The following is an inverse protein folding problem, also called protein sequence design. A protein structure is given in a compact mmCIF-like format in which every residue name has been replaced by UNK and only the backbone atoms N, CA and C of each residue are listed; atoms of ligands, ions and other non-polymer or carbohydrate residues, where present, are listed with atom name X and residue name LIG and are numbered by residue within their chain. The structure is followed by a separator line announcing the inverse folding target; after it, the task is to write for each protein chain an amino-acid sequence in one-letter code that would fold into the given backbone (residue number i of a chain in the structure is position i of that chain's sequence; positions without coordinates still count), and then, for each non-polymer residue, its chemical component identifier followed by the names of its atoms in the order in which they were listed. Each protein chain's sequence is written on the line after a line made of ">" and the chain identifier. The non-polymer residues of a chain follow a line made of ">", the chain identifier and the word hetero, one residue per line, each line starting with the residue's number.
data_IF_489087510950
#
_entry.id   IF_489087510950
#
_cell.length_a   1.000
_cell.length_b   1.000
_cell.length_c   1.000
_cell.angle_alpha   90.00
_cell.angle_beta   90.00
_cell.angle_gamma   90.00
#
_symmetry.space_group_name_H-M   'P 1'
#
loop_
_entity.id
_entity.type
_entity.pdbx_description
1 polymer ?
#
# COMPACT_ATOMS: atom_id res chain seq x y z
N UNK A 1 53.28 30.47 -16.69
CA UNK A 1 52.18 30.16 -17.51
C UNK A 1 51.66 29.15 -17.78
N UNK A 2 50.57 29.12 -17.69
CA UNK A 2 49.43 28.38 -17.13
C UNK A 2 48.81 27.23 -18.72
N UNK A 3 48.14 26.26 -18.43
CA UNK A 3 47.53 25.58 -19.27
C UNK A 3 48.61 24.02 -19.22
N UNK A 4 47.49 22.90 -19.31
CA UNK A 4 46.40 22.79 -19.48
C UNK A 4 45.70 21.66 -18.68
N UNK A 5 44.58 21.16 -18.24
CA UNK A 5 43.65 20.90 -17.78
C UNK A 5 43.30 19.88 -19.02
N UNK A 6 43.10 18.39 -18.63
CA UNK A 6 42.52 17.51 -19.63
C UNK A 6 41.14 17.62 -19.37
N UNK A 7 40.32 18.30 -19.79
CA UNK A 7 38.74 18.44 -20.44
C UNK A 7 38.06 16.95 -19.77
N UNK A 8 37.15 16.94 -18.60
CA UNK A 8 36.33 16.02 -18.86
C UNK A 8 34.97 16.68 -19.89
N UNK A 9 34.45 15.94 -21.04
CA UNK A 9 33.59 16.34 -21.22
C UNK A 9 32.22 16.01 -20.81
N UNK A 10 30.98 16.90 -20.58
CA UNK A 10 29.62 16.37 -20.19
C UNK A 10 29.20 15.65 -20.85
N UNK A 11 28.88 14.39 -20.62
CA UNK A 11 27.71 13.23 -21.40
C UNK A 11 26.80 12.77 -20.45
N UNK A 12 25.89 12.99 -20.07
CA UNK A 12 25.02 12.74 -19.42
C UNK A 12 24.34 11.40 -20.81
N UNK A 13 25.01 9.77 -20.17
CA UNK A 13 24.36 8.77 -20.00
C UNK A 13 23.24 8.74 -19.29
N UNK A 14 22.14 9.90 -18.72
CA UNK A 14 21.18 8.94 -18.35
C UNK A 14 20.41 8.58 -19.33
N UNK A 15 20.33 7.40 -19.45
CA UNK A 15 19.30 6.22 -20.49
C UNK A 15 17.96 7.03 -19.77
N UNK A 16 17.52 7.76 -20.95
CA UNK A 16 16.08 8.87 -20.61
C UNK A 16 15.27 7.60 -19.53
N UNK A 17 14.77 8.05 -19.04
CA UNK A 17 13.62 6.82 -18.25
C UNK A 17 12.47 7.14 -19.15
N UNK A 18 11.87 5.84 -19.34
CA UNK A 18 10.69 5.65 -20.05
C UNK A 18 9.50 6.67 -18.50
N UNK A 19 9.64 6.33 -17.45
CA UNK A 19 9.05 6.35 -16.68
C UNK A 19 8.66 7.53 -16.12
N UNK A 20 7.87 8.14 -15.61
CA UNK A 20 7.05 9.15 -15.02
C UNK A 20 7.42 8.64 -13.23
N UNK A 21 8.72 8.88 -13.10
CA UNK A 21 8.96 8.89 -11.46
C UNK A 21 9.41 9.64 -11.18
N UNK A 22 10.11 10.08 -9.78
CA UNK A 22 10.88 10.89 -9.07
C UNK A 22 12.32 9.92 -8.74
N UNK A 23 12.46 9.75 -7.03
CA UNK A 23 13.16 8.66 -7.43
C UNK A 23 12.13 7.05 -7.17
N UNK A 24 12.99 6.03 -7.95
CA UNK A 24 11.97 4.43 -7.94
C UNK A 24 12.19 3.95 -6.83
N UNK A 25 12.51 4.52 -5.53
CA UNK A 25 12.06 4.43 -3.97
C UNK A 25 11.39 4.54 -3.52
N UNK A 26 10.86 5.57 -3.60
CA UNK A 26 9.92 6.70 -3.46
C UNK A 26 8.38 6.42 -4.13
N UNK A 27 7.94 6.04 -5.24
CA UNK A 27 7.52 5.67 -6.47
C UNK A 27 6.28 5.37 -6.07
N UNK A 28 6.56 3.95 -4.77
CA UNK A 28 4.68 3.42 -4.59
C UNK A 28 4.21 4.21 -3.20
N UNK A 29 5.16 5.08 -2.57
CA UNK A 29 4.95 5.97 -1.49
C UNK A 29 4.05 7.12 -1.90
N UNK A 30 4.58 7.56 -2.96
CA UNK A 30 4.04 9.18 -3.64
C UNK A 30 2.88 8.80 -4.39
N UNK A 31 2.67 7.12 -5.33
CA UNK A 31 1.46 7.00 -5.85
C UNK A 31 0.47 7.14 -4.39
N UNK A 32 0.34 6.30 -3.75
CA UNK A 32 -0.30 6.46 -3.03
C UNK A 32 -0.76 7.84 -2.02
N UNK A 33 0.50 8.33 -1.67
CA UNK A 33 -0.22 9.71 -1.48
C UNK A 33 -0.89 10.77 -2.62
N UNK A 34 -0.50 10.73 -4.43
CA UNK A 34 -1.54 11.88 -5.05
C UNK A 34 -2.64 10.62 -4.71
N UNK A 35 -3.01 9.70 -5.08
CA UNK A 35 -4.20 8.80 -4.92
C UNK A 35 -5.12 9.65 -3.54
N UNK A 36 -4.60 9.85 -2.51
CA UNK A 36 -5.28 10.00 -1.71
C UNK A 36 -5.40 11.58 -1.64
N UNK A 37 -4.90 12.36 -2.25
CA UNK A 37 -4.95 13.51 -2.33
C UNK A 37 -5.90 14.33 -3.54
N UNK A 38 -5.84 13.19 -4.34
CA UNK A 38 -7.05 13.78 -5.47
C UNK A 38 -8.04 13.16 -5.47
N UNK A 39 -8.42 11.94 -4.57
CA UNK A 39 -9.64 11.23 -4.26
C UNK A 39 -10.36 10.91 -2.91
N UNK A 40 -11.41 11.83 -3.12
CA UNK A 40 -12.16 12.40 -1.46
C UNK A 40 -12.48 11.09 -1.21
N UNK A 41 -12.67 10.90 0.17
CA UNK A 41 -13.36 9.96 0.85
C UNK A 41 -11.96 8.48 1.50
N UNK A 42 -10.77 9.08 0.98
CA UNK A 42 -9.72 8.16 1.38
C UNK A 42 -9.04 9.12 2.20
N UNK A 43 -8.13 8.01 2.94
CA UNK A 43 -7.34 8.30 4.03
C UNK A 43 -5.86 7.06 3.78
N UNK A 44 -5.00 7.73 4.57
CA UNK A 44 -3.44 6.87 4.79
C UNK A 44 -3.19 6.46 6.06
N UNK A 45 -2.81 5.56 6.54
CA UNK A 45 -2.07 4.90 7.67
C UNK A 45 -0.73 5.24 7.81
N UNK A 46 -0.55 6.71 8.37
CA UNK A 46 0.62 6.95 8.82
C UNK A 46 1.62 5.87 9.05
N UNK A 47 3.27 6.01 8.38
CA UNK A 47 3.72 5.10 7.70
C UNK A 47 3.70 3.72 7.24
N UNK A 48 3.06 3.72 6.81
CA UNK A 48 2.33 2.64 5.83
C UNK A 48 1.64 2.59 4.44
N UNK A 49 2.03 1.99 4.05
CA UNK A 49 1.42 1.72 2.25
C UNK A 49 0.11 1.74 2.33
N UNK A 50 -0.78 1.65 2.47
CA UNK A 50 -1.97 1.31 3.19
C UNK A 50 -3.31 2.86 2.77
N UNK A 51 -4.16 2.36 2.03
CA UNK A 51 -5.47 3.50 1.99
C UNK A 51 -6.08 2.70 2.74
N UNK A 52 -7.00 3.47 3.49
CA UNK A 52 -8.33 3.45 4.08
C UNK A 52 -9.49 4.49 3.61
N UNK A 53 -11.08 3.76 3.91
CA UNK A 53 -11.30 4.52 3.94
C UNK A 53 -11.72 5.90 4.51
N UNK A 54 -11.95 7.41 4.36
CA UNK A 54 -12.02 8.11 5.00
C UNK A 54 -12.78 8.46 6.12
N UNK A 55 -14.03 7.39 5.89
CA UNK A 55 -15.42 7.32 7.44
C UNK A 55 -14.82 6.33 8.10
N UNK A 56 -14.17 5.76 7.84
CA UNK A 56 -13.41 4.31 8.41
C UNK A 56 -14.31 4.20 10.02
N UNK A 57 -13.88 5.18 11.18
CA UNK A 57 -14.25 5.56 12.16
C UNK A 57 -15.53 5.28 12.64
N UNK A 58 -16.70 5.71 11.36
CA UNK A 58 -18.13 6.11 11.53
C UNK A 58 -18.36 4.62 11.46
N UNK A 59 -17.61 3.53 10.42
CA UNK A 59 -18.33 2.43 9.85
C UNK A 59 -18.09 0.83 10.34
N UNK A 60 -16.95 1.07 10.82
CA UNK A 60 -15.95 -0.11 10.95
C UNK A 60 -17.33 -0.64 12.26
N UNK A 61 -17.92 -0.77 13.02
CA UNK A 61 -18.78 -1.30 14.09
C UNK A 61 -19.58 -1.66 13.50
N UNK A 62 -20.14 -0.93 11.75
CA UNK A 62 -21.69 -1.35 11.81
C UNK A 62 -21.67 -2.56 10.21
N UNK A 63 -20.42 -3.23 9.96
CA UNK A 63 -20.60 -3.66 8.53
C UNK A 63 -19.01 -4.65 9.18
N UNK A 64 -18.56 -5.77 8.01
CA UNK A 64 -17.71 -6.33 8.27
C UNK A 64 -16.53 -5.82 7.45
N UNK A 65 -15.59 -5.75 7.95
CA UNK A 65 -14.40 -4.95 7.29
C UNK A 65 -13.62 -6.09 6.16
N UNK A 66 -13.48 -5.67 4.98
CA UNK A 66 -12.81 -5.87 3.71
C UNK A 66 -11.67 -5.41 3.18
N UNK A 67 -10.60 -6.26 3.75
CA UNK A 67 -9.50 -6.25 3.01
C UNK A 67 -8.20 -7.26 2.15
N UNK A 68 -7.91 -5.95 1.02
CA UNK A 68 -7.06 -6.54 0.30
C UNK A 68 -5.77 -5.73 -0.11
N UNK A 69 -5.07 -6.19 -0.80
CA UNK A 69 -4.04 -5.76 -0.95
C UNK A 69 -2.97 -6.70 -1.36
N UNK A 70 -1.18 -6.24 -2.16
CA UNK A 70 -0.81 -6.96 -3.04
C UNK A 70 0.32 -6.10 -3.30
N UNK A 71 1.50 -6.52 -4.03
CA UNK A 71 2.73 -5.48 -4.83
C UNK A 71 2.32 -4.39 -5.82
N UNK A 72 2.76 -3.57 -5.68
CA UNK A 72 2.43 -1.97 -6.87
C UNK A 72 2.36 -2.60 -8.81
N UNK A 73 2.06 -1.82 -9.20
CA UNK A 73 2.30 -2.16 -10.54
C UNK A 73 1.15 -2.85 -11.38
N UNK A 74 -0.39 -3.36 -10.53
CA UNK A 74 -0.84 -3.16 -11.10
C UNK A 74 -2.46 -2.58 -10.69
N UNK A 75 -2.13 -1.29 -10.42
CA UNK A 75 -2.88 -0.12 -10.54
C UNK A 75 -3.90 -0.12 -11.11
N UNK A 76 -5.56 0.00 -11.26
CA UNK A 76 -6.61 0.27 -9.97
C UNK A 76 -6.41 -0.69 -9.23
N UNK A 77 -5.42 -1.95 -9.08
CA UNK A 77 -5.45 -2.62 -7.92
C UNK A 77 -4.66 -2.58 -7.24
N UNK A 78 -4.98 -2.13 -5.67
CA UNK A 78 -6.16 -2.11 -4.92
C UNK A 78 -6.87 -0.91 -4.40
N UNK A 79 -5.56 0.28 -4.76
CA UNK A 79 -6.18 1.57 -3.46
C UNK A 79 -7.38 1.81 -4.67
N UNK A 80 -7.57 1.97 -5.89
CA UNK A 80 -8.77 2.16 -6.43
C UNK A 80 -9.91 1.49 -6.05
N UNK A 81 -9.78 0.49 -5.39
CA UNK A 81 -11.44 -0.15 -4.72
C UNK A 81 -11.78 -0.50 -3.00
N UNK A 82 -11.29 0.71 -2.46
CA UNK A 82 -11.37 1.42 -1.50
C UNK A 82 -12.67 2.42 -1.29
N UNK A 83 -13.83 1.81 -0.84
CA UNK A 83 -14.83 3.06 -0.66
C UNK A 83 -16.35 2.12 -0.52
N UNK A 84 -16.91 2.90 0.23
CA UNK A 84 -18.66 2.54 0.25
C UNK A 84 -19.05 1.21 -0.88
N UNK A 85 -19.07 0.04 0.01
CA UNK A 85 -19.44 -1.28 -0.80
C UNK A 85 -18.94 -1.89 -1.50
N UNK A 86 -17.36 -1.62 -1.43
CA UNK A 86 -16.12 -2.37 -1.68
C UNK A 86 -15.01 -2.35 -0.46
N UNK A 87 -13.78 -2.55 -0.65
CA UNK A 87 -12.86 -2.83 -0.15
C UNK A 87 -13.06 -1.72 1.39
N UNK A 88 -12.70 -1.84 2.74
CA UNK A 88 -12.58 -1.23 3.77
C UNK A 88 -11.06 -0.43 3.89
N UNK A 89 -9.55 -1.33 3.19
CA UNK A 89 -8.54 -0.86 2.95
C UNK A 89 -8.00 -1.95 2.10
N UNK A 90 -6.98 -1.13 1.65
CA UNK A 90 -5.59 -1.80 0.56
C UNK A 90 -4.20 -1.46 0.98
N UNK A 91 -3.31 -2.79 1.12
CA UNK A 91 -2.59 -2.33 1.62
C UNK A 91 -1.64 -2.73 0.25
N UNK A 92 -0.69 -1.92 -0.30
CA UNK A 92 -0.05 -1.76 -1.21
C UNK A 92 1.53 -2.07 -0.91
N UNK A 93 2.45 -3.46 -1.68
CA UNK A 93 3.87 -3.48 -1.34
C UNK A 93 4.40 -2.60 -2.33
N UNK A 94 5.66 -3.47 -2.11
CA UNK A 94 6.82 -2.77 -3.78
C UNK A 94 6.45 -3.51 -4.74
N UNK A 95 6.62 -2.76 -5.74
CA UNK A 95 6.47 -2.89 -7.09
C UNK A 95 6.77 -4.43 -7.42
N UNK A 96 5.77 -5.27 -7.54
CA UNK A 96 5.46 -6.70 -7.76
C UNK A 96 6.03 -7.41 -6.49
N UNK A 97 6.05 -6.77 -5.16
CA UNK A 97 6.47 -7.66 -3.91
C UNK A 97 5.26 -7.20 -3.07
N UNK A 98 4.99 -8.89 -2.08
CA UNK A 98 3.55 -8.91 -1.32
C UNK A 98 3.65 -7.48 -0.27
N UNK A 99 2.78 -6.85 0.21
CA UNK A 99 3.24 -5.62 1.73
C UNK A 99 3.64 -6.49 2.38
N UNK A 100 4.49 -5.69 3.50
CA UNK A 100 5.21 -5.74 4.49
C UNK A 100 3.86 -6.79 5.86
N UNK A 101 3.99 -7.76 6.06
CA UNK A 101 3.36 -8.46 7.55
C UNK A 101 2.90 -7.06 8.38
N UNK A 102 3.45 -6.49 8.66
CA UNK A 102 3.56 -5.02 9.32
C UNK A 102 2.47 -4.00 9.30
N UNK A 103 1.93 -3.74 7.65
CA UNK A 103 1.51 -2.75 6.86
C UNK A 103 0.20 -3.74 7.06
N UNK A 104 -0.16 -4.80 6.73
CA UNK A 104 -1.49 -5.88 6.77
C UNK A 104 -1.88 -6.12 7.97
N UNK A 105 -1.18 -6.01 8.90
CA UNK A 105 -1.45 -6.10 10.67
C UNK A 105 -2.22 -4.60 11.01
N UNK A 106 -1.56 -3.36 10.49
CA UNK A 106 -1.91 -2.36 10.65
C UNK A 106 -3.31 -2.28 9.86
N UNK A 107 -3.46 -2.73 8.84
CA UNK A 107 -4.63 -2.03 8.12
C UNK A 107 -6.04 -2.98 8.92
N UNK A 108 -5.62 -4.23 9.14
CA UNK A 108 -6.60 -4.97 9.93
C UNK A 108 -6.74 -4.13 11.05
N UNK A 109 -6.30 -3.99 11.83
CA UNK A 109 -6.62 -3.08 13.40
C UNK A 109 -6.90 -1.64 13.37
N UNK A 110 -7.07 -1.30 12.44
CA UNK A 110 -7.21 0.08 12.05
C UNK A 110 -8.64 -0.02 11.72
N UNK A 111 -9.28 -0.76 10.96
CA UNK A 111 -10.41 -0.95 9.83
C UNK A 111 -11.29 -2.14 10.43
N UNK A 112 -10.89 -2.90 11.19
CA UNK A 112 -11.76 -4.11 12.33
C UNK A 112 -12.51 -3.59 13.12
N UNK A 113 -13.81 -3.30 13.28
CA UNK A 113 -14.73 -3.20 14.43
C UNK A 113 -15.41 -4.58 14.69
N UNK A 114 -16.41 -4.82 15.68
CA UNK A 114 -17.19 -5.85 16.68
C UNK A 114 -17.31 -6.86 15.47
N UNK A 115 -18.23 -6.68 13.87
CA UNK A 115 -18.23 -7.78 13.05
C UNK A 115 -17.07 -8.27 12.75
N UNK A 116 -15.86 -8.22 12.87
CA UNK A 116 -14.69 -8.92 12.14
C UNK A 116 -14.21 -8.04 10.84
N UNK A 117 -13.34 -9.09 10.48
CA UNK A 117 -12.89 -8.56 8.54
C UNK A 117 -12.59 -9.76 7.77
N UNK A 118 -12.77 -9.78 6.86
CA UNK A 118 -12.18 -11.02 6.09
C UNK A 118 -10.72 -9.88 4.86
N UNK A 119 -10.23 -11.05 4.91
CA UNK A 119 -8.56 -10.92 4.02
C UNK A 119 -9.22 -11.66 2.66
N UNK A 120 -8.69 -10.35 1.39
CA UNK A 120 -8.91 -11.07 0.46
C UNK A 120 -7.60 -11.32 -0.55
N UNK A 121 -7.08 -12.36 -0.11
CA UNK A 121 -6.17 -12.51 -0.83
C UNK A 121 -5.57 -13.22 -2.31
N UNK A 122 -4.51 -12.95 -2.55
CA UNK A 122 -4.26 -13.45 -4.35
C UNK A 122 -3.40 -14.27 -3.79
N UNK A 123 -3.45 -15.62 -4.59
CA UNK A 123 -2.93 -17.06 -4.10
C UNK A 123 -1.58 -16.69 -4.70
N UNK A 124 -0.46 -16.09 -4.53
CA UNK A 124 0.77 -15.74 -4.59
C UNK A 124 1.73 -15.81 -3.11
N UNK A 125 2.80 -17.09 -3.36
CA UNK A 125 4.07 -17.20 -2.00
C UNK A 125 3.89 -16.04 -0.86
N UNK A 126 4.01 -14.90 -1.34
CA UNK A 126 4.33 -13.87 -0.55
C UNK A 126 3.04 -13.13 -0.16
N UNK A 127 2.19 -13.47 -0.59
CA UNK A 127 0.54 -12.60 -0.18
C UNK A 127 -0.03 -13.54 0.73
N UNK A 128 0.19 -15.07 0.42
CA UNK A 128 0.08 -16.16 1.52
C UNK A 128 0.31 -15.67 2.76
N UNK A 129 1.58 -15.91 2.23
CA UNK A 129 2.65 -16.16 4.04
C UNK A 129 2.28 -14.25 4.55
N UNK A 130 2.59 -13.38 4.53
CA UNK A 130 2.61 -12.32 4.77
C UNK A 130 0.49 -11.89 5.04
N UNK A 131 0.21 -11.91 4.29
CA UNK A 131 -1.56 -11.76 4.84
C UNK A 131 -1.76 -12.88 5.88
N UNK A 132 -1.18 -14.26 5.77
CA UNK A 132 -1.63 -15.22 6.68
C UNK A 132 -1.23 -15.06 8.09
N UNK A 133 0.18 -14.51 7.97
CA UNK A 133 0.85 -14.07 9.61
C UNK A 133 0.12 -13.05 10.43
N UNK A 134 -0.12 -11.70 9.34
CA UNK A 134 -0.82 -10.69 9.93
C UNK A 134 -2.10 -11.22 10.28
N UNK A 135 -2.95 -12.03 9.92
CA UNK A 135 -4.44 -12.70 10.10
C UNK A 135 -3.82 -13.72 11.75
N UNK A 136 -2.70 -13.79 11.58
CA UNK A 136 -2.22 -15.24 12.93
C UNK A 136 -2.43 -14.10 13.76
N UNK A 137 -1.54 -13.02 13.57
CA UNK A 137 -0.95 -12.24 14.84
C UNK A 137 -2.41 -11.65 15.31
N UNK A 138 -3.31 -10.59 14.33
CA UNK A 138 -4.20 -10.32 14.56
C UNK A 138 -5.72 -11.20 15.34
N UNK A 139 -5.69 -12.20 15.35
CA UNK A 139 -6.38 -13.28 16.39
C UNK A 139 -6.02 -12.99 17.09
N UNK A 140 -4.53 -13.59 17.37
CA UNK A 140 -3.91 -13.47 18.84
C UNK A 140 -3.68 -12.22 19.88
N UNK A 141 -4.15 -11.06 19.13
CA UNK A 141 -4.44 -10.06 19.88
C UNK A 141 -6.20 -9.87 19.78
N UNK A 142 -7.46 -10.69 19.72
CA UNK A 142 -8.32 -10.90 20.05
C UNK A 142 -9.30 -10.48 18.74
N UNK A 143 -8.62 -9.83 17.76
CA UNK A 143 -9.54 -9.53 16.65
C UNK A 143 -9.77 -10.43 16.02
N UNK A 144 -11.11 -10.45 15.61
CA UNK A 144 -11.75 -11.62 14.84
C UNK A 144 -11.32 -11.33 13.15
N UNK A 145 -10.69 -12.46 12.23
CA UNK A 145 -10.06 -12.04 10.94
C UNK A 145 -10.06 -13.44 10.59
N UNK A 146 -10.84 -14.02 8.90
CA UNK A 146 -10.94 -14.60 8.32
C UNK A 146 -9.97 -14.30 6.85
#
# INVERSE_FOLDING_TARGET
>A
LSVMEAHRMPGLDRQSSKKLLNEPTDAVQQMIEGLVETTAGLNRIDGHNVVVRADIEAVRDQQVAIISGGGSGHEPSHGGWVGPGMLSAAVAGDIFASPPTASVLAAILTVTGAPGCVLIIKNYTGDRLNFGLAAAQARAAGVAVE
#
